data_IF_149679332647
#
_entry.id   IF_149679332647
#
_cell.length_a   1.000
_cell.length_b   1.000
_cell.length_c   1.000
_cell.angle_alpha   90.00
_cell.angle_beta   90.00
_cell.angle_gamma   90.00
#
_symmetry.space_group_name_H-M   'P 1'
#
loop_
_entity.id
_entity.type
_entity.pdbx_description
1 polymer ?
#
# COMPACT_ATOMS: atom_id res chain seq x y z
N UNK A 1 -40.09 46.02 36.52
CA UNK A 1 -40.70 44.85 35.70
C UNK A 1 -40.62 44.85 34.30
N UNK A 2 -40.46 44.02 33.46
CA UNK A 2 -40.31 43.05 33.12
C UNK A 2 -41.45 43.40 31.84
N UNK A 3 -41.22 43.61 30.89
CA UNK A 3 -42.33 42.94 29.31
C UNK A 3 -41.31 43.54 27.97
N UNK A 4 -40.98 42.52 26.93
CA UNK A 4 -41.09 42.31 25.69
C UNK A 4 -39.89 42.20 24.92
N UNK A 5 -38.38 41.53 25.46
CA UNK A 5 -37.87 40.79 24.85
C UNK A 5 -37.51 40.24 23.31
N UNK A 6 -38.79 40.00 22.77
CA UNK A 6 -38.96 39.05 22.03
C UNK A 6 -39.09 39.25 20.39
N UNK A 7 -38.84 40.76 19.89
CA UNK A 7 -38.92 40.74 18.46
C UNK A 7 -37.79 41.22 17.61
N UNK A 8 -36.61 40.80 18.50
CA UNK A 8 -35.43 40.30 17.68
C UNK A 8 -34.77 38.81 17.74
N UNK A 9 -35.60 37.79 18.17
CA UNK A 9 -34.95 36.23 17.81
C UNK A 9 -35.88 36.05 16.61
N UNK A 10 -36.74 36.35 15.94
CA UNK A 10 -37.29 35.67 15.42
C UNK A 10 -36.57 35.92 13.74
N UNK A 11 -36.50 37.43 13.54
CA UNK A 11 -35.74 37.85 12.10
C UNK A 11 -34.30 37.03 11.97
N UNK A 12 -33.73 37.06 13.05
CA UNK A 12 -32.25 36.67 13.14
C UNK A 12 -32.14 35.12 12.99
N UNK A 13 -33.22 33.83 13.52
CA UNK A 13 -33.25 32.72 13.36
C UNK A 13 -33.65 32.55 11.95
N UNK A 14 -34.29 33.64 11.28
CA UNK A 14 -34.75 33.44 9.81
C UNK A 14 -33.56 33.33 8.95
N UNK A 15 -32.74 34.58 9.24
CA UNK A 15 -31.62 34.92 8.17
C UNK A 15 -29.98 33.31 8.58
N UNK A 16 -29.86 33.60 9.76
CA UNK A 16 -29.08 32.25 10.67
C UNK A 16 -29.81 30.81 9.84
N UNK A 17 -31.11 30.31 9.51
CA UNK A 17 -31.40 29.25 9.16
C UNK A 17 -31.39 29.26 7.60
N UNK A 18 -31.61 30.83 6.75
CA UNK A 18 -31.71 30.99 5.49
C UNK A 18 -30.12 30.85 5.02
N UNK A 19 -29.04 31.50 5.75
CA UNK A 19 -27.40 31.02 5.51
C UNK A 19 -27.30 29.88 5.65
N UNK A 20 -27.51 28.79 6.92
CA UNK A 20 -27.22 27.63 6.95
C UNK A 20 -27.95 26.57 5.99
N UNK A 21 -29.57 27.00 5.32
CA UNK A 21 -29.85 26.60 4.46
C UNK A 21 -29.27 26.42 3.01
N UNK A 22 -29.07 27.88 2.64
CA UNK A 22 -28.03 27.71 1.17
C UNK A 22 -26.83 27.13 1.54
N UNK A 23 -25.80 27.49 2.71
CA UNK A 23 -24.72 26.71 2.28
C UNK A 23 -25.07 24.73 2.62
N UNK A 24 -25.74 24.40 3.22
CA UNK A 24 -26.07 23.29 3.05
C UNK A 24 -26.45 22.30 1.71
N UNK A 25 -27.25 23.13 1.36
CA UNK A 25 -27.72 23.04 -0.07
C UNK A 25 -26.63 23.36 -1.34
N UNK A 26 -26.35 24.37 -1.74
CA UNK A 26 -24.81 24.47 -2.03
C UNK A 26 -23.92 23.19 -1.95
N UNK A 27 -23.22 22.87 -0.38
CA UNK A 27 -22.49 22.34 -0.39
C UNK A 27 -23.18 20.82 -0.37
N UNK A 28 -24.01 20.16 -0.77
CA UNK A 28 -24.66 19.28 -1.14
C UNK A 28 -25.07 19.16 -2.62
N UNK A 29 -25.37 20.42 -3.43
CA UNK A 29 -24.89 20.24 -4.80
C UNK A 29 -23.63 19.97 -5.40
N UNK A 30 -22.60 20.70 -4.91
CA UNK A 30 -21.02 20.58 -4.94
C UNK A 30 -20.84 19.42 -4.84
N UNK A 31 -21.39 18.12 -3.83
CA UNK A 31 -20.61 17.35 -3.71
C UNK A 31 -20.76 15.85 -4.75
N UNK A 32 -21.63 16.54 -5.51
CA UNK A 32 -21.65 15.87 -7.55
C UNK A 32 -20.79 16.03 -7.91
N UNK A 33 -19.81 17.10 -8.22
CA UNK A 33 -18.59 17.30 -8.41
C UNK A 33 -17.59 15.96 -8.08
N UNK A 34 -17.82 14.71 -8.16
CA UNK A 34 -16.92 13.43 -8.34
C UNK A 34 -15.59 13.77 -8.20
N UNK A 35 -14.56 13.67 -7.68
CA UNK A 35 -13.04 13.97 -7.65
C UNK A 35 -12.85 13.53 -9.28
N UNK A 36 -12.01 14.57 -10.08
CA UNK A 36 -12.28 14.91 -11.40
C UNK A 36 -10.50 13.48 -11.39
N UNK A 37 -10.84 12.42 -10.81
CA UNK A 37 -9.71 11.47 -11.33
C UNK A 37 -10.17 11.13 -13.00
N UNK A 38 -9.28 12.19 -13.30
CA UNK A 38 -8.98 12.13 -14.60
C UNK A 38 -9.05 10.86 -15.64
N UNK A 39 -9.53 11.08 -17.37
CA UNK A 39 -9.88 10.20 -17.79
C UNK A 39 -9.44 8.50 -17.44
N UNK A 40 -10.14 7.75 -17.16
CA UNK A 40 -10.14 6.21 -16.42
C UNK A 40 -9.47 5.88 -17.90
N UNK A 41 -8.05 5.28 -17.47
CA UNK A 41 -7.43 4.78 -18.34
C UNK A 41 -7.76 3.16 -19.02
N UNK A 42 -9.09 3.65 -19.45
CA UNK A 42 -9.69 2.27 -19.97
C UNK A 42 -9.06 1.93 -21.76
N UNK A 43 -8.00 1.36 -20.84
CA UNK A 43 -6.92 0.32 -22.30
C UNK A 43 -5.55 0.44 -21.72
N UNK A 44 -5.21 0.86 -20.50
CA UNK A 44 -3.78 0.53 -20.18
C UNK A 44 -4.06 -0.07 -18.95
N UNK A 45 -4.29 -1.00 -18.68
CA UNK A 45 -3.45 -2.49 -18.10
C UNK A 45 -2.14 -1.94 -17.49
N UNK A 46 -1.83 -1.71 -16.40
CA UNK A 46 -0.60 -1.28 -15.81
C UNK A 46 0.58 -2.38 -16.13
N UNK A 47 0.69 -1.63 -17.33
CA UNK A 47 2.15 -2.38 -17.98
C UNK A 47 3.13 -3.05 -16.29
N UNK A 48 3.13 -3.99 -16.00
CA UNK A 48 3.57 -4.57 -14.89
C UNK A 48 4.95 -4.31 -15.51
N UNK A 49 5.72 -3.19 -14.38
CA UNK A 49 6.98 -3.50 -14.86
C UNK A 49 7.74 -4.93 -14.54
N UNK A 50 8.22 -5.64 -15.95
CA UNK A 50 8.61 -6.15 -14.97
C UNK A 50 9.54 -6.46 -13.76
N UNK A 51 9.48 -7.19 -12.71
CA UNK A 51 10.16 -6.92 -11.29
C UNK A 51 11.42 -6.82 -11.67
N UNK A 52 12.59 -6.07 -11.54
CA UNK A 52 13.82 -6.29 -11.25
C UNK A 52 14.13 -7.61 -11.00
N UNK A 53 15.09 -8.27 -11.54
CA UNK A 53 15.37 -10.25 -11.59
C UNK A 53 15.29 -9.78 -9.77
N UNK A 54 14.27 -10.47 -9.20
CA UNK A 54 14.53 -10.16 -7.54
C UNK A 54 15.54 -11.38 -6.87
N UNK A 55 16.32 -12.06 -7.58
CA UNK A 55 17.67 -12.45 -7.36
C UNK A 55 18.37 -12.51 -8.74
N UNK A 56 19.72 -12.81 -7.66
CA UNK A 56 20.98 -12.95 -8.78
C UNK A 56 21.63 -14.08 -8.56
N UNK A 57 22.49 -14.84 -9.68
CA UNK A 57 22.98 -15.52 -9.39
C UNK A 57 23.96 -15.49 -8.13
N UNK A 58 24.62 -17.12 -7.59
CA UNK A 58 25.29 -17.33 -6.59
C UNK A 58 26.69 -16.88 -7.23
N UNK A 59 27.70 -16.40 -6.77
CA UNK A 59 29.01 -16.56 -7.44
C UNK A 59 30.08 -17.11 -6.12
N UNK A 60 30.70 -18.20 -6.67
CA UNK A 60 31.32 -18.67 -6.05
C UNK A 60 30.97 -19.80 -5.23
N UNK A 61 29.52 -20.17 -5.76
CA UNK A 61 28.76 -20.81 -4.60
C UNK A 61 28.26 -20.04 -3.34
N UNK A 62 28.39 -18.31 -3.57
CA UNK A 62 27.87 -18.34 -2.12
C UNK A 62 26.74 -16.51 -2.78
N UNK A 63 26.33 -16.15 -1.72
CA UNK A 63 25.37 -14.82 -2.00
C UNK A 63 25.90 -13.60 -1.86
N UNK A 64 26.44 -12.46 -2.79
CA UNK A 64 26.82 -11.81 -2.16
C UNK A 64 25.92 -11.06 -1.08
N UNK A 65 26.33 -9.83 -0.36
CA UNK A 65 25.95 -9.28 0.92
C UNK A 65 24.75 -8.49 0.69
N UNK A 66 24.10 -8.16 -0.49
CA UNK A 66 23.39 -7.37 -0.96
C UNK A 66 22.22 -8.19 -1.23
N UNK A 67 22.37 -9.89 -1.55
CA UNK A 67 21.16 -11.01 -1.55
C UNK A 67 21.56 -12.13 -0.59
N UNK A 68 21.01 -11.52 0.76
CA UNK A 68 21.71 -12.80 1.48
C UNK A 68 21.28 -13.72 1.35
N UNK A 69 19.62 -14.05 1.29
CA UNK A 69 18.76 -15.07 1.45
C UNK A 69 19.13 -16.28 0.16
N UNK A 70 19.18 -17.23 0.68
CA UNK A 70 20.01 -18.63 0.04
C UNK A 70 19.02 -19.38 -0.18
N UNK A 71 18.51 -19.56 -1.57
CA UNK A 71 17.46 -20.44 -1.46
C UNK A 71 17.86 -21.79 -2.78
N UNK A 72 17.25 -22.63 -2.35
CA UNK A 72 18.06 -24.12 -2.86
C UNK A 72 16.62 -24.45 -3.81
N UNK A 73 16.31 -24.83 -5.01
CA UNK A 73 15.45 -24.90 -5.90
C UNK A 73 15.11 -26.19 -5.96
N UNK A 74 15.88 -27.31 -5.59
CA UNK A 74 15.71 -28.94 -5.47
C UNK A 74 15.23 -29.21 -4.53
N UNK A 75 14.79 -28.13 -3.11
CA UNK A 75 13.74 -28.72 -2.02
C UNK A 75 13.12 -27.51 -2.15
N UNK A 76 12.84 -26.23 -2.66
CA UNK A 76 11.50 -25.36 -2.76
C UNK A 76 12.07 -24.37 -1.10
N UNK A 77 13.34 -24.86 -0.69
CA UNK A 77 13.22 -23.73 0.32
C UNK A 77 13.95 -22.66 0.96
N UNK A 78 14.16 -21.83 1.13
CA UNK A 78 15.25 -20.57 1.46
C UNK A 78 16.01 -20.60 2.71
N UNK A 79 16.85 -20.18 3.12
CA UNK A 79 17.81 -20.33 4.19
C UNK A 79 18.18 -18.56 4.72
N UNK A 80 18.20 -18.35 6.02
CA UNK A 80 18.18 -16.67 6.41
C UNK A 80 19.03 -17.04 6.87
N UNK A 81 20.19 -15.52 7.13
CA UNK A 81 21.59 -15.69 8.22
C UNK A 81 21.22 -15.92 9.41
N UNK A 82 21.70 -16.90 10.14
CA UNK A 82 22.03 -17.20 11.57
C UNK A 82 20.56 -18.30 11.52
N UNK A 83 19.98 -18.79 10.37
CA UNK A 83 20.01 -20.59 10.48
C UNK A 83 20.59 -21.19 10.30
N UNK A 84 19.89 -22.74 11.03
CA UNK A 84 21.34 -24.17 11.34
C UNK A 84 22.09 -24.52 9.88
N UNK A 85 21.28 -24.31 8.76
CA UNK A 85 21.84 -25.07 8.06
C UNK A 85 22.36 -23.56 6.65
N UNK A 86 22.25 -22.18 7.04
CA UNK A 86 22.47 -21.39 6.36
C UNK A 86 24.20 -21.49 5.52
N UNK A 87 24.72 -21.62 6.41
CA UNK A 87 26.17 -21.37 6.18
C UNK A 87 26.89 -22.89 5.55
N UNK A 88 26.26 -23.97 5.68
CA UNK A 88 26.69 -25.15 4.51
C UNK A 88 25.69 -25.44 3.99
N UNK A 89 24.51 -24.56 3.26
CA UNK A 89 23.98 -24.50 2.18
C UNK A 89 24.64 -24.00 1.02
N UNK A 90 24.19 -24.89 -0.20
CA UNK A 90 25.06 -24.16 -1.58
C UNK A 90 23.49 -23.50 -2.19
N UNK A 91 23.34 -22.17 -2.45
CA UNK A 91 22.47 -21.60 -2.95
C UNK A 91 22.40 -21.97 -4.37
N UNK A 92 20.94 -21.78 -4.83
CA UNK A 92 21.21 -21.73 -6.33
C UNK A 92 20.62 -20.71 -7.30
N UNK A 93 20.11 -20.02 -6.22
CA UNK A 93 19.49 -18.24 -5.76
C UNK A 93 19.89 -17.56 -4.73
N UNK A 94 19.79 -16.65 -5.16
CA UNK A 94 20.18 -15.00 -3.96
C UNK A 94 19.03 -14.66 -3.96
N UNK A 95 18.24 -13.87 -2.96
CA UNK A 95 17.37 -13.06 -2.41
C UNK A 95 17.96 -11.90 -1.59
N UNK A 96 17.13 -11.07 -2.25
CA UNK A 96 17.43 -9.87 -0.97
C UNK A 96 16.85 -9.98 0.39
N UNK A 97 15.46 -9.96 0.31
CA UNK A 97 14.97 -10.51 1.02
C UNK A 97 13.78 -11.76 1.12
N UNK A 98 13.33 -12.18 2.42
CA UNK A 98 12.57 -13.20 2.31
C UNK A 98 11.49 -13.42 1.75
N UNK A 99 11.02 -12.40 1.54
CA UNK A 99 9.35 -11.59 0.28
C UNK A 99 9.50 -11.97 -0.78
N UNK A 100 10.55 -11.72 -1.46
CA UNK A 100 11.17 -12.01 -2.61
C UNK A 100 11.12 -13.57 -3.17
N UNK A 101 11.80 -14.27 -2.06
CA UNK A 101 12.11 -15.98 -2.04
C UNK A 101 10.05 -16.14 -1.84
N UNK A 102 9.52 -15.81 -1.23
CA UNK A 102 8.30 -16.19 -1.14
C UNK A 102 7.56 -16.01 -2.18
N UNK A 103 7.54 -14.67 -3.01
CA UNK A 103 7.17 -14.34 -3.96
C UNK A 103 7.37 -15.36 -5.45
N UNK A 104 8.28 -15.78 -5.21
CA UNK A 104 8.71 -16.80 -6.41
C UNK A 104 8.77 -18.64 -6.07
N UNK A 105 8.49 -18.37 -4.91
CA UNK A 105 7.13 -20.18 -4.36
C UNK A 105 8.09 -20.62 -3.41
N UNK A 106 8.94 -20.09 -2.88
CA UNK A 106 10.45 -20.61 -1.92
C UNK A 106 9.06 -20.64 -0.60
N UNK A 107 9.74 -21.56 0.23
CA UNK A 107 9.45 -21.90 1.61
C UNK A 107 10.69 -21.28 2.72
N UNK A 108 10.02 -20.72 3.97
CA UNK A 108 11.41 -20.64 5.18
C UNK A 108 11.95 -22.26 5.35
N UNK A 109 13.48 -22.63 5.55
CA UNK A 109 13.67 -23.43 5.97
C UNK A 109 13.12 -23.59 7.39
N UNK A 110 13.08 -24.75 8.02
CA UNK A 110 12.83 -25.15 9.54
C UNK A 110 14.14 -24.98 9.88
N UNK A 111 14.10 -24.62 11.13
CA UNK A 111 15.20 -24.70 12.50
C UNK A 111 16.02 -25.52 12.10
#
# INVERSE_FOLDING_TARGET
>A
MIRSAFRFGLRATLLTGCVVGVVTFVRRRSSTLAPDDGPEPWGRRPVAVPPLAAWVEPQDKACPATHPVKAKRSSNIFHVPGGLNYDRTVPDRCYRDEAAAIADGFVKSRR
#
